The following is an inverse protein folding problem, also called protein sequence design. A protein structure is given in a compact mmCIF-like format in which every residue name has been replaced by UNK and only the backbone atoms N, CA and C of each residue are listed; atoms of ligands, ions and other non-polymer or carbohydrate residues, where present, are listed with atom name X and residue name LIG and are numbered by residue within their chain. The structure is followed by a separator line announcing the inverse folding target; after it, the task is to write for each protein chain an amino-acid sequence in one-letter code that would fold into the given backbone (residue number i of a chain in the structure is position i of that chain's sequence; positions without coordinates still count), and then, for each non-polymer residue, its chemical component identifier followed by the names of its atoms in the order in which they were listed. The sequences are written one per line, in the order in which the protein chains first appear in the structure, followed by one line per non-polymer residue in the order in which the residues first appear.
data_IF_684301485554
#
_entry.id   IF_684301485554
#
_cell.length_a   1.000
_cell.length_b   1.000
_cell.length_c   1.000
_cell.angle_alpha   90.00
_cell.angle_beta   90.00
_cell.angle_gamma   90.00
#
_symmetry.space_group_name_H-M   'P 1'
#
loop_
_entity.id
_entity.type
_entity.pdbx_description
1 polymer ?
#
# COMPACT_ATOMS: atom_id res chain seq x y z
N UNK A 1 -3.62 23.87 2.43
CA UNK A 1 -3.05 24.27 3.32
C UNK A 1 -1.99 23.49 2.88
N UNK A 2 -0.61 23.85 1.90
CA UNK A 2 -0.04 22.66 1.48
C UNK A 2 1.40 22.30 2.16
N UNK A 3 1.57 21.22 2.80
CA UNK A 3 2.82 20.59 3.62
C UNK A 3 4.02 21.43 3.46
N UNK A 4 4.05 21.10 2.54
CA UNK A 4 6.02 22.01 1.89
C UNK A 4 6.27 22.69 2.28
N UNK A 5 5.25 24.29 2.43
CA UNK A 5 5.38 25.42 3.19
C UNK A 5 5.72 25.48 4.34
N UNK A 6 5.50 24.75 5.37
CA UNK A 6 5.35 24.98 6.51
C UNK A 6 6.93 24.96 7.02
N UNK A 7 7.44 25.28 8.05
CA UNK A 7 8.55 25.09 9.33
C UNK A 7 8.12 23.18 9.62
N UNK A 8 9.63 22.72 9.48
CA UNK A 8 9.38 21.54 9.91
C UNK A 8 8.98 20.70 10.90
N UNK A 9 9.23 22.00 12.12
CA UNK A 9 8.25 22.00 13.62
C UNK A 9 6.72 21.98 13.29
N UNK A 10 6.73 22.84 12.56
CA UNK A 10 4.81 22.71 12.08
C UNK A 10 4.40 21.49 11.06
N UNK A 11 5.40 21.13 10.33
CA UNK A 11 4.40 19.77 9.89
C UNK A 11 4.59 18.50 10.91
N UNK A 12 5.42 18.53 11.88
CA UNK A 12 5.48 17.17 12.27
C UNK A 12 4.72 17.56 13.61
N UNK A 13 4.04 18.90 14.19
CA UNK A 13 3.01 18.93 14.69
C UNK A 13 1.58 18.55 14.41
N UNK A 14 1.44 18.36 13.06
CA UNK A 14 0.39 18.14 11.88
C UNK A 14 0.37 17.33 11.90
N UNK A 15 0.99 16.54 11.37
CA UNK A 15 1.98 15.17 11.45
C UNK A 15 1.29 14.08 12.69
N UNK A 16 1.79 14.35 13.97
CA UNK A 16 1.52 14.04 15.38
C UNK A 16 -0.15 13.94 15.41
N UNK A 17 -0.59 15.08 15.11
CA UNK A 17 -1.95 15.40 15.75
C UNK A 17 -2.92 14.22 14.45
N UNK A 18 -2.58 14.17 13.37
CA UNK A 18 -3.29 13.23 12.30
C UNK A 18 -3.07 11.77 12.63
N UNK A 19 -1.60 11.58 13.24
CA UNK A 19 -1.14 9.99 13.63
C UNK A 19 -2.27 9.76 14.89
N UNK A 20 -2.49 10.92 16.02
CA UNK A 20 -2.92 10.73 17.05
C UNK A 20 -4.46 10.54 16.90
N UNK A 21 -5.18 11.18 15.36
CA UNK A 21 -6.57 10.98 15.01
C UNK A 21 -6.50 9.58 14.38
N UNK A 22 -5.30 9.25 13.66
CA UNK A 22 -5.24 7.78 12.78
C UNK A 22 -5.51 7.05 13.45
N UNK A 23 -4.77 6.95 15.29
CA UNK A 23 -4.52 5.98 15.81
C UNK A 23 -5.84 5.40 16.57
N UNK A 24 -7.07 6.34 16.84
CA UNK A 24 -8.29 6.07 17.36
C UNK A 24 -9.31 5.21 16.17
N UNK A 25 -8.65 5.06 14.70
CA UNK A 25 -9.13 4.87 13.78
C UNK A 25 -8.63 2.99 13.62
N UNK A 26 -8.00 2.62 14.36
CA UNK A 26 -7.32 1.34 14.26
C UNK A 26 -8.28 0.33 15.26
N UNK A 27 -8.05 -0.49 14.64
CA UNK A 27 -8.79 -1.84 15.63
C UNK A 27 -7.35 -1.96 16.87
N UNK A 28 -7.48 -2.38 18.25
CA UNK A 28 -6.52 -2.45 19.14
C UNK A 28 -5.15 -3.09 18.82
N UNK A 29 -5.70 -4.06 18.21
CA UNK A 29 -4.70 -5.18 18.22
C UNK A 29 -3.54 -4.31 17.15
N UNK A 30 -4.13 -3.66 16.29
CA UNK A 30 -2.99 -2.81 15.40
C UNK A 30 -2.29 -1.48 16.15
N UNK A 31 -3.35 -1.31 17.20
CA UNK A 31 -2.57 0.21 18.27
C UNK A 31 -1.22 -0.55 18.98
N UNK A 32 -1.11 -1.79 19.02
CA UNK A 32 0.09 -2.02 19.91
C UNK A 32 1.14 -2.15 18.99
N UNK A 33 1.08 -2.30 17.67
CA UNK A 33 2.20 -2.46 17.21
C UNK A 33 2.60 -1.21 16.63
N UNK A 34 2.21 -0.02 16.55
CA UNK A 34 1.97 1.45 15.93
C UNK A 34 2.78 1.82 17.51
N UNK A 35 3.94 1.26 17.77
CA UNK A 35 5.22 2.06 18.95
C UNK A 35 5.08 3.13 18.73
N UNK A 36 5.60 4.32 19.72
CA UNK A 36 6.30 5.59 19.73
C UNK A 36 7.32 5.68 18.96
N UNK A 37 8.22 4.61 18.64
CA UNK A 37 9.50 4.69 18.15
C UNK A 37 8.90 4.64 16.52
N UNK A 38 8.44 3.53 16.21
CA UNK A 38 7.89 3.74 14.84
C UNK A 38 6.82 4.78 14.26
N UNK A 39 6.03 5.46 15.51
CA UNK A 39 5.04 6.64 15.05
C UNK A 39 6.15 7.58 14.39
N UNK A 40 7.00 8.35 15.21
CA UNK A 40 8.70 9.08 14.78
C UNK A 40 9.07 8.86 13.85
N UNK A 41 9.51 7.69 14.22
CA UNK A 41 10.18 7.17 12.55
C UNK A 41 9.58 6.89 11.40
N UNK A 42 8.39 7.17 11.44
CA UNK A 42 7.43 7.30 10.25
C UNK A 42 6.66 8.51 9.54
N UNK A 43 7.09 9.89 10.48
CA UNK A 43 6.90 10.79 10.54
C UNK A 43 8.02 11.43 10.02
N UNK A 44 9.02 11.39 10.47
CA UNK A 44 9.99 11.60 9.92
C UNK A 44 10.43 11.72 8.87
N UNK A 45 9.96 10.14 8.15
CA UNK A 45 10.34 9.80 6.97
C UNK A 45 9.32 10.82 5.71
N UNK A 46 8.58 11.13 5.77
CA UNK A 46 7.02 11.97 5.62
C UNK A 46 7.55 13.29 5.36
N UNK A 47 8.27 13.88 6.32
CA UNK A 47 8.50 15.40 6.26
C UNK A 47 9.18 15.62 4.81
N UNK A 48 10.12 15.04 3.87
CA UNK A 48 10.63 15.40 2.47
C UNK A 48 9.86 15.39 1.57
N UNK A 49 8.55 14.70 2.04
CA UNK A 49 7.61 14.76 0.62
C UNK A 49 7.92 13.62 -0.07
N UNK A 50 9.06 12.93 -0.43
CA UNK A 50 9.08 11.83 -1.78
C UNK A 50 8.42 10.59 -1.48
N UNK A 51 7.74 10.04 -0.03
CA UNK A 51 7.49 8.85 0.20
C UNK A 51 6.19 9.29 -0.10
N UNK A 52 5.65 10.12 -0.01
CA UNK A 52 4.11 10.37 -0.57
C UNK A 52 4.07 10.55 -2.18
N UNK A 53 5.04 10.88 -3.30
CA UNK A 53 5.68 10.56 -4.59
C UNK A 53 5.47 9.30 -4.86
N UNK A 54 5.79 8.37 -4.16
CA UNK A 54 6.47 6.92 -3.99
C UNK A 54 5.46 6.10 -4.14
N UNK A 55 4.56 6.60 -2.90
CA UNK A 55 3.06 5.88 -2.95
C UNK A 55 2.26 6.27 -3.96
N UNK A 56 1.91 7.45 -4.76
CA UNK A 56 1.08 7.93 -5.37
C UNK A 56 1.31 6.93 -6.80
N UNK A 57 2.96 7.07 -6.90
CA UNK A 57 3.26 6.43 -7.97
C UNK A 57 3.16 5.17 -8.06
N UNK A 58 3.20 4.06 -7.05
CA UNK A 58 2.74 2.79 -6.62
C UNK A 58 1.34 2.72 -6.47
N UNK A 59 0.32 3.49 -6.09
CA UNK A 59 -1.13 3.57 -6.68
C UNK A 59 -1.72 3.08 -8.14
N UNK A 60 -1.11 4.39 -8.91
CA UNK A 60 -1.03 4.21 -10.08
C UNK A 60 -0.43 3.06 -10.83
N UNK A 61 0.35 2.47 -10.58
CA UNK A 61 1.09 1.73 -10.85
C UNK A 61 -0.01 -0.14 -10.63
N UNK A 62 0.09 0.11 -9.57
CA UNK A 62 -1.05 -0.98 -8.68
C UNK A 62 -2.15 -0.85 -10.05
N UNK A 63 -2.90 0.73 -10.07
CA UNK A 63 -4.37 0.56 -10.89
C UNK A 63 -3.93 -0.28 -12.54
N UNK A 64 -2.84 -0.06 -13.10
CA UNK A 64 -2.04 -0.30 -14.44
C UNK A 64 -2.09 -2.19 -14.20
N UNK A 65 -1.79 -2.35 -13.30
CA UNK A 65 -1.48 -3.86 -13.30
C UNK A 65 -2.67 -4.49 -12.93
N UNK A 66 -3.88 -4.19 -11.94
CA UNK A 66 -4.82 -4.40 -11.95
C UNK A 66 -5.54 -4.24 -13.16
N UNK A 67 -5.77 -3.38 -13.95
CA UNK A 67 -6.66 -3.27 -15.38
C UNK A 67 -5.94 -4.32 -16.06
N UNK A 68 -4.79 -4.52 -16.40
CA UNK A 68 -4.60 -5.16 -17.26
C UNK A 68 -4.44 -6.89 -17.13
N UNK A 69 -4.39 -7.22 -15.54
CA UNK A 69 -5.01 -8.55 -15.15
C UNK A 69 -6.07 -8.96 -15.18
N UNK A 70 -7.66 -8.11 -15.49
CA UNK A 70 -8.78 -8.11 -15.63
C UNK A 70 -8.59 -8.15 -17.01
N UNK A 71 -8.04 -7.34 -17.69
CA UNK A 71 -8.10 -7.58 -19.53
C UNK A 71 -7.68 -8.83 -19.99
N UNK A 72 -6.64 -9.04 -19.60
CA UNK A 72 -5.97 -10.98 -20.13
C UNK A 72 -7.42 -11.47 -19.60
N UNK A 73 -7.36 -11.22 -18.33
CA UNK A 73 -8.60 -12.26 -17.60
C UNK A 73 -9.87 -12.90 -18.66
N UNK A 74 -10.47 -11.02 -18.80
CA UNK A 74 -11.62 -11.36 -20.07
C UNK A 74 -11.25 -11.51 -21.33
N UNK A 75 -10.18 -11.96 -21.81
CA UNK A 75 -9.71 -12.12 -23.19
C UNK A 75 -9.57 -13.83 -23.03
N UNK A 76 -8.77 -14.19 -21.90
CA UNK A 76 -8.82 -15.63 -22.41
C UNK A 76 -9.95 -16.54 -21.68
N UNK A 77 -11.01 -15.83 -20.92
CA UNK A 77 -12.40 -16.25 -20.78
C UNK A 77 -13.17 -16.47 -22.21
N UNK A 78 -12.76 -15.26 -22.78
CA UNK A 78 -13.55 -15.14 -24.53
C UNK A 78 -13.12 -16.86 -25.02
N UNK A 79 -11.66 -17.03 -25.07
CA UNK A 79 -11.24 -17.86 -25.63
C UNK A 79 -11.87 -19.32 -25.15
N UNK A 80 -11.97 -19.65 -24.20
CA UNK A 80 -12.50 -20.68 -23.78
C UNK A 80 -13.67 -21.04 -23.61
N UNK A 81 -14.44 -20.36 -24.34
CA UNK A 81 -15.85 -20.75 -25.00
C UNK A 81 -16.29 -21.87 -25.58
N UNK A 82 -15.76 -22.58 -26.06
CA UNK A 82 -15.90 -23.95 -26.88
C UNK A 82 -14.80 -25.00 -26.46
N UNK A 83 -14.10 -25.25 -25.51
CA UNK A 83 -13.08 -25.96 -24.95
C UNK A 83 -13.89 -26.83 -23.69
N UNK A 84 -13.37 -28.35 -24.30
CA UNK A 84 -13.59 -29.33 -22.92
C UNK A 84 -12.97 -28.76 -21.68
N UNK A 85 -13.12 -29.22 -20.56
CA UNK A 85 -12.10 -29.00 -19.33
C UNK A 85 -12.27 -27.21 -18.32
N UNK A 86 -13.06 -26.49 -19.22
CA UNK A 86 -13.96 -25.49 -18.96
C UNK A 86 -13.37 -24.72 -17.38
N UNK A 87 -13.98 -25.21 -16.64
CA UNK A 87 -13.43 -25.25 -15.21
C UNK A 87 -12.27 -25.34 -14.82
N UNK A 88 -11.49 -26.17 -14.99
CA UNK A 88 -9.99 -26.51 -15.08
C UNK A 88 -9.10 -25.56 -15.22
N UNK A 89 -9.31 -24.83 -16.43
CA UNK A 89 -8.44 -23.96 -17.27
C UNK A 89 -8.91 -22.42 -16.67
N UNK A 90 -10.31 -22.06 -16.12
CA UNK A 90 -10.69 -21.11 -15.26
C UNK A 90 -9.90 -20.86 -14.16
N UNK A 91 -9.58 -22.00 -13.18
CA UNK A 91 -8.97 -22.14 -12.37
C UNK A 91 -7.19 -22.01 -12.15
N UNK A 92 -6.88 -22.27 -13.64
CA UNK A 92 -5.82 -22.32 -13.76
C UNK A 92 -5.30 -20.50 -14.10
N UNK A 93 -6.36 -19.92 -14.35
CA UNK A 93 -6.03 -18.34 -14.90
C UNK A 93 -6.03 -17.91 -13.48
N UNK A 94 -7.13 -17.96 -13.32
CA UNK A 94 -7.48 -17.46 -11.34
C UNK A 94 -6.22 -17.91 -10.53
N UNK A 95 -5.58 -18.74 -10.72
CA UNK A 95 -4.38 -19.30 -9.84
C UNK A 95 -2.90 -17.98 -9.95
N UNK A 96 -2.70 -18.17 -11.85
CA UNK A 96 -2.09 -17.18 -12.49
C UNK A 96 -2.19 -15.84 -12.06
N UNK A 97 -3.48 -15.65 -12.05
CA UNK A 97 -3.81 -13.92 -11.26
C UNK A 97 -3.45 -14.10 -10.20
N UNK A 98 -3.89 -14.42 -9.22
CA UNK A 98 -3.17 -14.68 -7.73
C UNK A 98 -1.52 -14.69 -7.49
N UNK A 99 -0.97 -15.27 -8.51
CA UNK A 99 0.52 -15.52 -8.12
C UNK A 99 0.48 -14.20 -8.97
N UNK A 100 0.22 -13.54 -9.33
CA UNK A 100 1.17 -12.05 -10.56
C UNK A 100 0.72 -10.97 -9.48
N UNK A 101 -0.28 -11.11 -8.41
CA UNK A 101 -0.51 -9.98 -7.70
C UNK A 101 0.30 -10.18 -6.42
N UNK A 102 0.66 -11.55 -5.90
CA UNK A 102 1.48 -11.71 -4.73
C UNK A 102 3.17 -11.02 -5.06
N UNK A 103 3.56 -11.34 -6.74
CA UNK A 103 4.61 -10.69 -6.77
C UNK A 103 4.40 -8.90 -6.50
N UNK A 104 3.21 -8.55 -7.16
CA UNK A 104 2.99 -6.96 -6.93
C UNK A 104 3.17 -6.94 -5.31
N UNK A 105 2.60 -7.36 -4.69
CA UNK A 105 2.78 -6.81 -3.64
C UNK A 105 4.07 -7.01 -3.06
N UNK A 106 4.86 -7.98 -2.98
CA UNK A 106 6.19 -7.82 -2.61
C UNK A 106 7.16 -7.00 -3.38
N UNK A 107 6.66 -6.85 -4.64
CA UNK A 107 7.51 -5.68 -5.42
C UNK A 107 7.30 -4.33 -4.52
N UNK A 108 5.94 -3.65 -4.16
CA UNK A 108 5.58 -2.45 -3.37
C UNK A 108 6.28 -2.60 -2.03
N UNK A 109 6.06 -3.74 -1.46
CA UNK A 109 6.90 -3.92 -0.46
C UNK A 109 8.34 -3.78 0.07
N UNK A 110 8.63 -4.20 -1.38
CA UNK A 110 10.38 -3.96 -1.28
C UNK A 110 10.59 -2.25 -2.14
N UNK A 111 10.20 -1.93 -2.55
CA UNK A 111 9.95 -0.68 -3.15
C UNK A 111 10.00 0.39 -1.78
N UNK A 112 8.87 0.27 -1.31
CA UNK A 112 8.65 1.27 0.36
C UNK A 112 10.07 0.60 1.25
N UNK A 113 10.16 -0.42 1.21
CA UNK A 113 11.73 -1.03 2.28
C UNK A 113 12.47 -0.25 1.38
N UNK A 114 13.17 -0.23 0.64
CA UNK A 114 14.15 0.42 -0.03
C UNK A 114 14.51 1.93 0.52
N UNK A 115 12.81 2.61 -0.29
CA UNK A 115 12.86 3.94 0.11
C UNK A 115 13.24 4.38 1.38
N UNK A 116 13.25 3.29 3.10
CA UNK A 116 13.27 3.72 3.76
C UNK A 116 12.37 4.23 4.84
N UNK A 117 11.39 3.80 4.26
CA UNK A 117 9.97 3.32 4.86
C UNK A 117 10.21 2.67 5.55
N UNK A 118 9.94 3.38 7.19
CA UNK A 118 9.87 2.45 8.53
C UNK A 118 8.98 1.34 8.33
N UNK A 119 9.34 0.09 8.75
CA UNK A 119 7.81 -0.71 9.31
C UNK A 119 7.29 -1.91 7.97
N UNK A 120 8.04 -1.47 6.67
CA UNK A 120 7.97 -2.01 5.13
C UNK A 120 9.30 -3.04 5.23
N UNK A 121 8.67 -4.48 5.00
CA UNK A 121 9.65 -5.35 4.44
C UNK A 121 8.89 -6.61 3.58
N UNK A 122 9.68 -7.23 2.88
CA UNK A 122 8.51 -8.43 1.85
C UNK A 122 8.15 -9.49 3.34
N UNK A 123 7.15 -9.38 3.09
CA UNK A 123 6.34 -10.33 4.03
C UNK A 123 5.20 -11.08 3.64
N UNK A 124 4.74 -12.17 3.48
CA UNK A 124 3.48 -12.97 3.75
C UNK A 124 2.95 -13.25 4.60
N UNK A 125 3.44 -12.73 5.97
CA UNK A 125 2.56 -13.03 7.16
C UNK A 125 1.33 -12.36 7.19
N UNK A 126 0.24 -12.25 6.85
CA UNK A 126 -1.17 -11.69 7.12
C UNK A 126 -1.63 -10.65 7.92
N UNK A 127 -1.06 -10.39 9.39
CA UNK A 127 -0.66 -9.48 10.19
C UNK A 127 0.23 -8.58 9.79
N UNK A 128 1.33 -8.47 9.30
CA UNK A 128 2.56 -7.26 8.96
C UNK A 128 1.97 -6.99 7.89
N UNK A 129 1.39 -7.69 6.59
CA UNK A 129 0.73 -7.02 5.40
C UNK A 129 -0.64 -6.23 5.88
N UNK A 130 -1.42 -6.20 7.13
CA UNK A 130 -2.59 -5.79 7.50
C UNK A 130 -1.47 -4.95 7.99
N UNK A 131 -0.62 -4.58 9.03
CA UNK A 131 0.29 -3.46 9.52
C UNK A 131 0.91 -2.68 8.51
N UNK A 132 1.11 -2.90 7.29
CA UNK A 132 1.37 -2.02 5.95
C UNK A 132 0.98 -1.62 5.74
N UNK A 133 -0.38 -2.17 5.34
CA UNK A 133 -1.74 -1.39 4.24
C UNK A 133 -2.29 -0.16 5.59
N UNK A 134 -2.15 -0.14 7.23
CA UNK A 134 -2.62 0.46 7.66
C UNK A 134 -1.74 1.57 7.66
N UNK A 135 -0.42 1.52 7.91
CA UNK A 135 0.69 2.28 7.40
C UNK A 135 0.35 3.23 6.03
N UNK A 136 0.10 2.15 5.07
CA UNK A 136 -0.22 3.18 3.82
C UNK A 136 -1.30 4.17 3.74
N UNK A 137 -2.35 3.81 4.16
CA UNK A 137 -3.90 4.24 4.98
C UNK A 137 -3.45 5.74 4.83
N UNK A 138 -2.71 5.55 6.06
CA UNK A 138 -2.01 7.05 6.79
C UNK A 138 -1.67 7.68 5.95
N UNK A 139 -0.55 7.47 5.61
CA UNK A 139 0.07 8.24 4.45
C UNK A 139 -0.84 8.62 3.10
N UNK A 140 -1.26 7.70 2.34
CA UNK A 140 -2.37 8.60 1.51
C UNK A 140 -3.30 9.66 2.34
N UNK A 141 -4.03 9.32 3.73
CA UNK A 141 -4.78 10.04 4.01
C UNK A 141 -4.15 11.21 4.01
N UNK A 142 -2.39 11.91 4.54
CA UNK A 142 -2.01 12.76 4.39
C UNK A 142 -1.79 13.51 3.36
N UNK A 143 -1.63 12.71 2.50
CA UNK A 143 -1.69 12.69 1.36
C UNK A 143 -2.41 13.90 0.78
N UNK A 144 -3.60 12.88 0.51
CA UNK A 144 -5.13 13.45 0.46
C UNK A 144 -5.31 14.72 0.86
N UNK A 145 -5.25 15.34 2.17
CA UNK A 145 -5.34 15.95 3.24
C UNK A 145 -4.17 17.44 2.30
N UNK A 146 -3.11 17.27 2.31
CA UNK A 146 -1.99 18.37 2.50
C UNK A 146 -1.22 18.36 0.69
N UNK A 147 -1.89 18.04 0.10
CA UNK A 147 -1.45 18.10 -1.52
C UNK A 147 -1.77 18.83 -1.90
#
# INVERSE_FOLDING_TARGET
MILNDLPKEEKVRLMRQEMDKFMFTLKPKMCENFNPALQTALIESLLDGTVFQIVDSLKDLQQLNEKQLYDERQKRLAELQMVPDLEEQMKRIDMNIMDELDKIVAQQQSTLARAGVPGFRVTNNPFEINLQMEMIRFIMTLHSKYS
#
